data_IF_069204176207
#
_entry.id   IF_069204176207
#
_cell.length_a   1.000
_cell.length_b   1.000
_cell.length_c   1.000
_cell.angle_alpha   90.00
_cell.angle_beta   90.00
_cell.angle_gamma   90.00
#
_symmetry.space_group_name_H-M   'P 1'
#
loop_
_entity.id
_entity.type
_entity.pdbx_description
1 polymer ?
#
# COMPACT_ATOMS: atom_id res chain seq x y z
N UNK A 1 1.40 14.26 -11.65
CA UNK A 1 2.86 13.96 -11.11
C UNK A 1 2.29 12.44 -11.36
N UNK A 2 3.32 11.58 -10.74
CA UNK A 2 3.98 10.08 -10.81
C UNK A 2 3.45 9.59 -9.47
N UNK A 3 2.27 8.65 -9.37
CA UNK A 3 1.88 8.24 -7.70
C UNK A 3 2.13 6.66 -7.99
N UNK A 4 2.94 6.54 -6.62
CA UNK A 4 3.04 4.51 -6.45
C UNK A 4 1.91 4.52 -5.16
N UNK A 5 2.28 3.38 -5.12
CA UNK A 5 0.88 2.44 -4.30
C UNK A 5 1.32 1.33 -3.46
N UNK A 6 1.15 1.23 -2.23
CA UNK A 6 1.38 0.30 -1.39
C UNK A 6 0.97 -0.54 -0.55
N UNK A 7 0.03 -1.14 -0.78
CA UNK A 7 1.12 -2.00 -1.95
C UNK A 7 0.52 -2.18 -2.88
N UNK A 8 1.02 -2.51 -4.21
CA UNK A 8 0.71 -2.33 -5.17
C UNK A 8 -0.58 -2.86 -6.01
N UNK A 9 -1.20 -2.39 -6.78
CA UNK A 9 -2.40 -2.86 -7.55
C UNK A 9 -3.67 -2.46 -6.72
N UNK A 10 -3.87 -1.62 -6.24
CA UNK A 10 -5.24 -1.11 -5.20
C UNK A 10 -6.16 -0.98 -6.73
N UNK A 11 -7.06 -1.76 -6.43
CA UNK A 11 -8.64 -1.31 -7.47
C UNK A 11 -9.33 -0.17 -7.11
N UNK A 12 -9.13 0.45 -5.87
CA UNK A 12 -9.56 1.34 -5.26
C UNK A 12 -8.84 2.95 -5.62
N UNK A 13 -7.23 2.69 -5.04
CA UNK A 13 -6.79 3.52 -5.17
C UNK A 13 -6.46 4.09 -6.59
N UNK A 14 -6.35 3.51 -7.39
CA UNK A 14 -5.85 3.45 -8.54
C UNK A 14 -6.72 4.50 -9.48
N UNK A 15 -8.07 3.99 -9.71
CA UNK A 15 -9.09 5.00 -10.39
C UNK A 15 -8.67 6.25 -9.90
N UNK A 16 -8.53 6.62 -8.45
CA UNK A 16 -8.49 8.03 -7.70
C UNK A 16 -7.59 8.58 -8.44
N UNK A 17 -6.62 8.38 -8.57
CA UNK A 17 -5.23 8.86 -9.16
C UNK A 17 -5.45 9.22 -10.64
N UNK A 18 -5.89 8.68 -11.44
CA UNK A 18 -6.31 8.60 -12.61
C UNK A 18 -7.59 9.59 -13.17
N UNK A 19 -8.21 9.47 -11.92
CA UNK A 19 -9.52 10.63 -11.66
C UNK A 19 -8.73 12.18 -11.86
N UNK A 20 -7.61 12.17 -10.73
CA UNK A 20 -7.25 13.39 -10.42
C UNK A 20 -6.39 14.00 -11.18
N UNK A 21 -6.27 13.40 -12.33
CA UNK A 21 -5.32 13.86 -13.29
C UNK A 21 -3.46 13.61 -13.34
N UNK A 22 -3.63 12.50 -12.44
CA UNK A 22 -2.45 12.07 -11.99
C UNK A 22 -2.03 10.25 -12.63
N UNK A 23 -0.56 10.01 -12.62
CA UNK A 23 -0.39 8.86 -13.52
C UNK A 23 -0.09 7.77 -11.94
N UNK A 24 -0.74 6.46 -12.28
CA UNK A 24 -0.04 5.56 -11.73
C UNK A 24 1.32 4.90 -11.96
N UNK A 25 2.03 4.86 -10.90
CA UNK A 25 3.25 3.81 -11.53
C UNK A 25 3.24 2.37 -11.00
N UNK A 26 2.68 1.55 -11.42
CA UNK A 26 3.11 0.32 -11.34
C UNK A 26 4.53 -0.60 -11.82
N UNK A 27 4.95 -1.06 -10.47
CA UNK A 27 5.90 -2.11 -10.94
C UNK A 27 5.89 -3.27 -11.74
N UNK A 28 4.49 -3.44 -11.95
CA UNK A 28 4.58 -4.78 -12.78
C UNK A 28 4.50 -4.11 -14.07
N UNK A 29 3.69 -2.80 -14.34
CA UNK A 29 3.87 -2.29 -15.67
C UNK A 29 4.86 -2.28 -17.01
N UNK A 30 6.23 -2.19 -15.91
CA UNK A 30 7.72 -2.85 -17.21
C UNK A 30 7.37 -4.33 -17.38
N UNK A 31 7.22 -3.77 -18.55
CA UNK A 31 7.37 -5.11 -19.55
C UNK A 31 8.62 -5.86 -19.96
N UNK A 32 9.02 -6.80 -19.76
CA UNK A 32 10.30 -7.37 -20.13
C UNK A 32 11.02 -7.08 -21.26
N UNK A 33 10.38 -6.20 -21.97
CA UNK A 33 11.32 -5.63 -23.66
C UNK A 33 11.58 -4.05 -23.47
N UNK A 34 11.07 -3.61 -22.17
CA UNK A 34 11.82 -2.41 -21.88
C UNK A 34 13.24 -2.37 -21.77
N UNK A 35 14.62 -2.49 -22.00
CA UNK A 35 15.14 -2.92 -22.23
C UNK A 35 16.14 -2.72 -21.00
N UNK A 36 17.01 -3.55 -20.53
CA UNK A 36 17.25 -3.47 -18.83
C UNK A 36 18.90 -2.37 -19.39
N UNK A 37 18.15 -1.14 -19.75
CA UNK A 37 18.32 0.00 -18.96
C UNK A 37 18.44 0.00 -18.10
N UNK A 38 19.73 -0.27 -17.21
CA UNK A 38 20.28 -0.57 -15.62
C UNK A 38 20.57 0.96 -15.47
N UNK A 39 19.39 1.38 -14.04
CA UNK A 39 18.77 2.48 -14.26
C UNK A 39 20.17 3.09 -13.26
N UNK A 40 20.65 4.29 -14.33
CA UNK A 40 21.69 5.00 -13.75
C UNK A 40 22.02 5.16 -12.74
N UNK A 41 20.87 5.38 -11.61
CA UNK A 41 20.29 6.35 -9.99
C UNK A 41 20.83 5.60 -9.16
N UNK A 42 21.26 6.35 -7.70
CA UNK A 42 21.79 5.91 -6.85
C UNK A 42 21.22 5.27 -5.99
N UNK A 43 19.69 4.69 -6.49
CA UNK A 43 18.83 3.76 -6.12
C UNK A 43 18.80 1.86 -7.11
N UNK A 44 19.97 1.64 -7.68
CA UNK A 44 19.98 0.08 -8.66
C UNK A 44 19.60 -0.70 -7.24
N UNK A 45 19.35 -1.77 -7.75
CA UNK A 45 18.77 -2.89 -6.86
C UNK A 45 19.70 -3.64 -5.84
N UNK A 46 20.86 -2.88 -5.97
CA UNK A 46 21.95 -3.69 -5.26
C UNK A 46 22.11 -3.04 -4.19
N UNK A 47 22.11 -1.40 -4.33
CA UNK A 47 22.00 -0.71 -3.52
C UNK A 47 20.76 -0.41 -2.66
N UNK A 48 19.46 -0.65 -2.83
CA UNK A 48 18.54 -1.32 -2.19
C UNK A 48 18.82 -2.44 -1.04
N UNK A 49 19.54 -4.10 -1.82
CA UNK A 49 19.71 -4.86 -0.97
C UNK A 49 20.59 -4.18 0.28
N UNK A 50 21.42 -3.79 -0.37
CA UNK A 50 22.70 -4.00 0.62
C UNK A 50 22.42 -2.82 1.61
N UNK A 51 21.79 -1.79 1.46
CA UNK A 51 20.73 -0.80 2.71
C UNK A 51 19.80 -1.44 3.83
N UNK A 52 18.95 -2.21 2.92
CA UNK A 52 17.69 -2.45 3.69
C UNK A 52 17.44 -3.65 4.35
N UNK A 53 18.79 -4.50 3.71
CA UNK A 53 18.13 -6.09 3.65
C UNK A 53 19.20 -6.89 4.14
N UNK A 54 19.09 -8.35 4.20
CA UNK A 54 20.29 -9.03 4.30
C UNK A 54 20.19 -10.00 2.97
N UNK A 55 21.57 -10.33 2.91
CA UNK A 55 22.05 -11.03 1.75
C UNK A 55 20.90 -12.32 1.47
N UNK A 56 20.41 -12.77 2.72
CA UNK A 56 19.33 -13.89 2.64
C UNK A 56 17.98 -13.66 2.30
N UNK A 57 17.72 -12.41 1.73
CA UNK A 57 16.34 -12.88 1.78
C UNK A 57 15.63 -13.75 0.69
N UNK A 58 14.42 -14.01 0.97
CA UNK A 58 14.19 -14.63 0.12
C UNK A 58 13.56 -14.85 -2.00
N UNK A 59 13.82 -14.96 -2.22
CA UNK A 59 13.93 -14.83 -3.95
C UNK A 59 12.40 -14.25 -4.36
N UNK A 60 11.35 -14.53 -3.64
CA UNK A 60 10.03 -13.58 -3.51
C UNK A 60 10.35 -11.99 -3.70
N UNK A 61 10.73 -11.50 -2.62
CA UNK A 61 11.16 -10.53 -1.92
C UNK A 61 12.50 -9.89 -2.71
N UNK A 62 12.93 -10.42 -3.09
CA UNK A 62 13.97 -10.07 -3.81
C UNK A 62 13.75 -9.63 -5.36
N UNK A 63 12.79 -10.49 -5.28
CA UNK A 63 12.02 -9.83 -7.07
C UNK A 63 11.05 -9.05 -7.13
N UNK A 64 10.03 -8.48 -5.94
CA UNK A 64 9.00 -7.61 -5.98
C UNK A 64 10.06 -6.43 -5.48
N UNK A 65 11.06 -5.95 -4.73
CA UNK A 65 12.14 -5.25 -4.91
C UNK A 65 12.89 -4.94 -6.10
N UNK A 66 13.50 -5.71 -6.56
CA UNK A 66 13.48 -5.47 -8.10
C UNK A 66 12.76 -4.84 -8.94
N UNK A 67 11.56 -4.85 -9.08
CA UNK A 67 10.32 -4.50 -10.18
C UNK A 67 10.46 -2.90 -9.53
N UNK A 68 10.07 -2.86 -8.17
CA UNK A 68 9.77 -1.86 -7.71
C UNK A 68 11.30 -0.20 -7.09
N UNK A 69 12.31 -1.01 -7.53
CA UNK A 69 13.32 -0.52 -7.65
C UNK A 69 13.45 0.56 -9.19
N UNK A 70 12.61 -0.01 -10.18
CA UNK A 70 12.40 0.62 -11.31
C UNK A 70 11.63 1.76 -11.52
N UNK A 71 10.35 1.58 -10.02
CA UNK A 71 9.24 3.01 -10.83
C UNK A 71 9.56 3.95 -9.10
N UNK A 72 10.39 3.60 -8.26
CA UNK A 72 10.56 4.37 -6.86
C UNK A 72 11.29 5.65 -7.37
N UNK A 73 12.47 6.01 -8.00
CA UNK A 73 12.78 6.72 -8.63
C UNK A 73 12.43 8.00 -9.44
N UNK A 74 11.72 7.39 -9.55
CA UNK A 74 10.48 8.18 -10.66
C UNK A 74 9.30 8.46 -9.78
N UNK A 75 8.76 8.32 -9.19
CA UNK A 75 7.64 8.75 -8.03
C UNK A 75 7.97 10.15 -7.65
N UNK A 76 6.98 10.68 -7.87
CA UNK A 76 7.09 12.18 -7.49
C UNK A 76 6.20 11.81 -5.63
N UNK A 77 5.17 10.83 -5.76
CA UNK A 77 4.57 10.45 -4.20
C UNK A 77 4.12 9.23 -4.61
N UNK A 78 3.56 9.15 -3.22
CA UNK A 78 3.52 7.90 -2.58
C UNK A 78 2.03 7.56 -1.26
N UNK A 79 1.19 6.69 -1.80
CA UNK A 79 0.42 6.39 -0.78
C UNK A 79 0.08 4.99 -0.64
N UNK A 80 0.05 5.05 1.07
CA UNK A 80 0.85 3.71 1.70
C UNK A 80 -0.96 3.19 2.74
N UNK A 81 -1.30 2.17 2.19
CA UNK A 81 -2.32 1.47 2.86
C UNK A 81 -1.66 0.27 3.96
N UNK A 82 -2.22 0.63 5.35
CA UNK A 82 -1.99 0.24 6.15
C UNK A 82 -2.15 -1.75 6.26
N UNK A 83 -2.01 -2.00 7.35
CA UNK A 83 -1.82 -3.87 7.04
C UNK A 83 -3.10 -3.94 7.32
N UNK A 84 -4.03 -5.13 7.36
CA UNK A 84 -5.28 -5.47 7.80
C UNK A 84 -5.14 -5.87 9.14
N UNK A 85 -6.02 -5.98 10.05
CA UNK A 85 -5.85 -5.93 11.64
C UNK A 85 -6.14 -7.64 11.76
N UNK A 86 -4.68 -8.09 12.59
CA UNK A 86 -4.77 -9.79 12.92
C UNK A 86 -6.20 -10.67 13.30
N UNK A 87 -7.05 -9.59 13.63
CA UNK A 87 -8.59 -9.70 14.12
C UNK A 87 -9.52 -10.00 12.89
N UNK A 88 -9.39 -9.49 11.72
CA UNK A 88 -10.01 -9.58 10.45
C UNK A 88 -9.10 -10.53 9.45
N UNK A 89 -8.42 -11.29 10.08
CA UNK A 89 -8.15 -12.77 9.37
C UNK A 89 -9.42 -13.46 8.22
N UNK A 90 -10.11 -13.42 8.65
CA UNK A 90 -11.87 -14.47 8.13
C UNK A 90 -11.87 -14.50 6.29
N UNK A 91 -12.18 -15.75 5.83
CA UNK A 91 -12.44 -15.76 4.38
C UNK A 91 -12.89 -14.33 3.65
N UNK A 92 -13.73 -13.84 4.27
CA UNK A 92 -14.57 -12.89 3.25
C UNK A 92 -13.25 -11.39 3.14
N UNK A 93 -12.13 -11.70 4.31
CA UNK A 93 -11.23 -10.33 4.08
C UNK A 93 -10.26 -10.66 2.88
N UNK A 94 -10.32 -11.81 2.09
CA UNK A 94 -9.61 -11.99 0.98
C UNK A 94 -10.27 -11.11 0.01
N UNK A 95 -11.53 -10.77 0.32
CA UNK A 95 -12.24 -9.99 -1.03
C UNK A 95 -11.84 -8.79 -0.50
N UNK A 96 -11.97 -7.85 0.49
CA UNK A 96 -11.41 -7.12 0.73
C UNK A 96 -9.88 -6.82 0.56
N UNK A 97 -8.63 -7.37 0.57
CA UNK A 97 -6.96 -7.82 0.22
C UNK A 97 -7.54 -7.49 -1.35
N UNK A 98 -8.06 -8.07 -1.86
CA UNK A 98 -8.32 -8.10 -3.18
C UNK A 98 -8.75 -6.56 -4.32
N UNK A 99 -9.37 -5.74 -3.18
CA UNK A 99 -9.89 -4.56 -3.66
C UNK A 99 -9.27 -3.48 -2.74
N UNK A 100 -7.98 -3.63 -2.11
CA UNK A 100 -7.81 -3.01 -1.24
C UNK A 100 -5.86 -3.11 -2.03
N UNK A 101 -5.56 -3.84 -1.93
CA UNK A 101 -4.40 -4.73 -2.54
C UNK A 101 -3.90 -5.12 -3.41
N UNK A 102 -5.31 -5.56 -4.35
CA UNK A 102 -4.92 -6.20 -5.53
C UNK A 102 -4.51 -8.43 -5.47
N UNK A 103 -4.55 -8.14 -4.33
CA UNK A 103 -4.40 -9.80 -3.32
C UNK A 103 -3.85 -9.91 -2.37
N UNK A 104 -2.73 -10.57 -1.71
CA UNK A 104 -2.14 -10.88 -0.43
C UNK A 104 -1.25 -10.30 -0.56
N UNK A 105 -1.13 -9.36 0.06
CA UNK A 105 0.75 -8.46 0.11
C UNK A 105 1.49 -9.28 1.07
N UNK A 106 2.83 -9.65 0.37
CA UNK A 106 3.88 -9.70 0.90
C UNK A 106 4.72 -9.00 2.31
N UNK A 107 3.95 -9.39 4.04
CA UNK A 107 4.21 -8.12 4.22
C UNK A 107 5.86 -7.73 4.60
N UNK A 108 6.97 -8.72 4.25
CA UNK A 108 8.04 -8.65 4.62
C UNK A 108 9.13 -7.36 3.38
N UNK A 109 8.07 -7.48 1.48
CA UNK A 109 8.29 -6.34 0.66
C UNK A 109 7.83 -4.91 0.94
N UNK A 110 6.30 -5.70 1.61
CA UNK A 110 5.75 -3.84 1.77
C UNK A 110 6.84 -2.98 2.83
N UNK A 111 7.05 -3.80 4.06
CA UNK A 111 7.82 -3.04 5.02
C UNK A 111 8.94 -2.45 4.37
N UNK A 112 10.27 -2.95 3.54
CA UNK A 112 11.04 -2.42 2.84
C UNK A 112 10.84 -1.64 1.78
N UNK A 113 9.77 -1.62 1.15
CA UNK A 113 9.13 -0.82 -0.02
C UNK A 113 8.44 0.81 1.10
N UNK A 114 7.92 0.39 2.23
CA UNK A 114 7.52 1.39 2.75
C UNK A 114 8.82 2.29 3.17
N UNK A 115 9.99 1.47 4.11
CA UNK A 115 11.03 1.93 4.40
C UNK A 115 11.73 3.16 3.49
N UNK A 116 11.95 2.33 2.10
CA UNK A 116 12.58 2.97 1.12
C UNK A 116 12.48 4.19 1.18
N UNK A 117 10.34 4.57 0.39
CA UNK A 117 9.79 5.51 0.60
C UNK A 117 10.42 6.54 1.57
N UNK A 118 9.84 5.93 3.28
CA UNK A 118 10.41 7.04 4.00
C UNK A 118 11.51 8.07 3.86
N UNK A 119 12.80 7.36 3.12
CA UNK A 119 13.92 7.58 3.13
C UNK A 119 14.48 8.85 2.17
N UNK A 120 13.48 8.58 1.22
CA UNK A 120 13.26 9.42 -0.52
C UNK A 120 12.26 10.59 0.11
N UNK A 121 12.08 10.60 1.09
CA UNK A 121 10.85 11.82 1.81
C UNK A 121 10.27 12.46 0.43
N UNK A 122 9.57 12.14 0.01
CA UNK A 122 8.30 12.45 -1.49
C UNK A 122 7.36 13.11 -0.40
N UNK A 123 6.43 13.40 -1.25
CA UNK A 123 4.93 13.58 -0.31
C UNK A 123 4.19 11.84 0.09
N UNK A 124 3.90 11.67 0.74
CA UNK A 124 3.10 10.57 1.43
C UNK A 124 2.25 10.36 2.04
N UNK A 125 0.89 9.84 1.52
CA UNK A 125 0.17 9.85 2.68
C UNK A 125 -0.44 8.60 2.90
N UNK A 126 -0.34 8.28 4.63
CA UNK A 126 -0.24 6.69 5.03
C UNK A 126 -1.97 6.71 5.41
N UNK A 127 -2.44 6.17 4.66
CA UNK A 127 -4.06 5.21 5.44
C UNK A 127 -3.98 3.61 5.83
N UNK A 128 -4.90 3.71 7.25
CA UNK A 128 -5.43 2.61 7.95
C UNK A 128 -5.74 1.34 6.54
N UNK A 129 -5.85 0.46 7.50
CA UNK A 129 -7.13 -0.63 6.29
C UNK A 129 -8.13 -0.24 6.88
N UNK A 130 -9.60 -0.05 6.23
CA UNK A 130 -10.82 0.25 6.31
C UNK A 130 -11.28 -0.83 6.87
N UNK A 131 -11.61 -0.98 7.93
CA UNK A 131 -12.80 -2.16 8.35
C UNK A 131 -14.03 -2.02 8.43
N UNK A 132 -14.86 -1.45 7.92
CA UNK A 132 -16.33 -1.32 7.97
C UNK A 132 -16.88 -0.19 6.65
N UNK A 133 -17.53 0.38 6.23
CA UNK A 133 -17.65 0.92 5.47
C UNK A 133 -17.14 2.60 5.55
N UNK A 134 -17.60 3.00 6.50
CA UNK A 134 -17.38 4.76 7.28
C UNK A 134 -15.96 4.81 7.33
N UNK A 135 -15.48 3.62 7.12
CA UNK A 135 -13.72 3.74 7.25
C UNK A 135 -13.41 4.14 5.81
N UNK A 136 -14.18 3.13 4.69
CA UNK A 136 -13.84 3.24 3.56
C UNK A 136 -13.97 4.37 2.92
N UNK A 137 -15.33 5.14 3.21
CA UNK A 137 -15.76 6.12 2.69
C UNK A 137 -14.67 7.37 2.71
N UNK A 138 -14.25 7.45 4.38
CA UNK A 138 -13.05 8.28 4.56
C UNK A 138 -11.96 8.02 3.60
N UNK A 139 -11.61 6.57 3.47
CA UNK A 139 -9.97 6.63 3.16
C UNK A 139 -9.95 7.05 1.12
N UNK A 140 -11.36 6.99 0.85
CA UNK A 140 -11.29 7.57 -0.83
C UNK A 140 -11.33 9.11 -0.50
N UNK A 141 -12.17 9.96 0.73
CA UNK A 141 -12.02 11.49 0.96
C UNK A 141 -10.88 11.88 1.24
N UNK A 142 -9.73 10.83 1.75
CA UNK A 142 -8.73 11.54 2.35
C UNK A 142 -7.60 11.26 1.31
N UNK A 143 -7.85 9.78 0.10
CA UNK A 143 -6.84 10.10 -0.70
C UNK A 143 -7.48 11.11 -1.99
N UNK A 144 -8.65 11.35 -2.17
CA UNK A 144 -9.07 12.78 -3.27
C UNK A 144 -8.60 14.00 -2.79
N UNK A 145 -8.43 14.18 -1.44
CA UNK A 145 -7.85 15.05 -1.03
C UNK A 145 -6.60 15.70 -1.12
N UNK A 146 -5.71 14.51 -0.99
CA UNK A 146 -4.36 14.30 -0.67
C UNK A 146 -4.27 14.90 -2.37
N UNK A 147 -4.19 13.47 -3.39
CA UNK A 147 -3.95 14.12 -4.68
C UNK A 147 -4.46 15.44 -4.74
N UNK A 148 -5.55 16.26 -4.81
CA UNK A 148 -5.78 16.97 -5.50
C UNK A 148 -5.03 18.30 -4.94
N UNK A 149 -4.68 18.16 -3.71
CA UNK A 149 -3.50 19.21 -2.70
C UNK A 149 -2.26 18.70 -3.19
N UNK A 150 -1.56 17.76 -3.77
CA UNK A 150 -0.41 16.73 -4.21
C UNK A 150 0.84 18.21 -4.48
N UNK A 151 0.78 19.05 -4.77
CA UNK A 151 1.43 20.28 -5.33
C UNK A 151 2.00 21.55 -4.41
N UNK A 152 1.30 21.43 -3.16
CA UNK A 152 1.13 22.49 -1.76
C UNK A 152 1.53 21.23 -0.15
N UNK A 153 2.30 19.75 -0.56
CA UNK A 153 2.33 19.18 0.15
C UNK A 153 3.98 18.60 0.32
N UNK A 154 4.35 19.50 0.89
CA UNK A 154 5.65 18.71 1.77
C UNK A 154 6.02 17.52 2.39
N UNK A 155 6.65 16.48 2.13
CA UNK A 155 6.82 15.21 3.34
C UNK A 155 5.77 14.25 3.31
N UNK A 156 5.51 14.09 5.08
CA UNK A 156 4.58 12.77 5.10
C UNK A 156 3.80 13.16 5.57
N UNK A 157 2.35 13.25 4.92
CA UNK A 157 1.09 13.34 5.89
C UNK A 157 0.92 12.37 6.55
N UNK A 158 0.67 12.08 7.84
CA UNK A 158 0.39 10.77 8.32
C UNK A 158 -0.98 11.42 9.08
N UNK A 159 -1.81 10.35 8.77
CA UNK A 159 -3.27 10.66 9.01
C UNK A 159 -3.26 10.24 10.46
N UNK A 160 -3.40 11.23 11.06
CA UNK A 160 -3.49 10.71 12.89
C UNK A 160 -4.77 10.25 13.23
N UNK A 161 -5.59 9.62 12.58
CA UNK A 161 -6.97 9.45 12.88
C UNK A 161 -6.48 7.82 12.70
N UNK A 162 -5.70 7.36 12.23
CA UNK A 162 -5.57 5.77 12.07
C UNK A 162 -4.08 5.55 12.57
N UNK A 163 -3.92 5.23 13.47
CA UNK A 163 -3.07 4.33 14.13
C UNK A 163 -2.76 3.34 13.33
N UNK A 164 -1.99 3.34 12.90
CA UNK A 164 -1.16 1.88 12.17
C UNK A 164 -0.85 1.18 13.49
N UNK A 165 -0.74 1.04 14.95
CA UNK A 165 -0.21 0.45 15.78
C UNK A 165 -1.65 0.10 17.05
N UNK A 166 -2.28 0.58 16.91
CA UNK A 166 -3.46 0.23 17.93
C UNK A 166 -3.99 -0.81 17.55
N UNK A 167 -3.19 -1.99 18.36
CA UNK A 167 -3.72 -3.59 18.37
C UNK A 167 -5.09 -3.48 19.36
N UNK A 168 -5.95 -3.57 18.50
CA UNK A 168 -7.32 -3.78 18.49
C UNK A 168 -6.77 -4.52 20.46
N UNK A 169 -7.61 -4.15 21.07
CA UNK A 169 -7.68 -5.74 22.07
C UNK A 169 -8.95 -6.52 21.47
N UNK A 170 -8.27 -7.54 21.78
CA UNK A 170 -9.05 -8.84 20.94
C UNK A 170 -10.75 -8.91 21.87
N UNK A 171 -11.75 -8.12 20.80
CA UNK A 171 -13.30 -8.37 20.99
C UNK A 171 -13.17 -9.70 20.80
N UNK A 172 -13.93 -10.72 21.81
CA UNK A 172 -14.30 -11.29 21.69
C UNK A 172 -16.03 -11.30 21.08
N UNK A 173 -15.76 -11.70 19.60
CA UNK A 173 -17.18 -11.72 19.24
C UNK A 173 -18.12 -12.60 19.81
N UNK A 174 -19.15 -13.05 20.71
CA UNK A 174 -19.49 -13.92 21.64
C UNK A 174 -20.43 -14.70 20.34
N UNK A 175 -20.11 -16.47 20.41
CA UNK A 175 -20.61 -17.38 19.44
C UNK A 175 -22.23 -16.51 19.40
N UNK A 176 -23.02 -15.88 19.90
CA UNK A 176 -24.32 -15.23 20.19
C UNK A 176 -24.78 -14.16 18.82
N UNK A 177 -23.22 -13.51 18.30
CA UNK A 177 -23.44 -12.32 17.58
C UNK A 177 -23.82 -12.93 16.04
N UNK A 178 -22.53 -14.15 15.98
CA UNK A 178 -22.69 -14.85 14.47
C UNK A 178 -23.91 -15.20 14.52
N UNK A 179 -24.75 -16.08 15.70
CA UNK A 179 -25.68 -17.08 15.22
C UNK A 179 -26.86 -15.68 14.94
N UNK A 180 -27.47 -14.55 15.80
CA UNK A 180 -28.19 -13.10 15.12
C UNK A 180 -28.06 -12.99 13.59
N UNK A 181 -26.85 -13.09 13.12
CA UNK A 181 -26.50 -12.53 12.30
C UNK A 181 -27.22 -13.36 11.02
N UNK A 182 -26.67 -14.87 11.29
CA UNK A 182 -27.30 -16.07 10.50
C UNK A 182 -28.96 -15.85 10.68
N UNK A 183 -29.73 -15.86 11.96
CA UNK A 183 -30.94 -15.86 11.93
C UNK A 183 -31.76 -14.78 10.95
N UNK A 184 -30.65 -13.73 10.73
CA UNK A 184 -31.45 -12.38 9.91
C UNK A 184 -30.79 -12.36 8.67
N UNK A 185 -30.26 -13.38 8.02
CA UNK A 185 -30.15 -13.45 6.77
C UNK A 185 -30.66 -14.70 6.02
N UNK A 186 -31.81 -15.73 6.69
CA UNK A 186 -32.94 -16.30 6.10
C UNK A 186 -34.22 -16.31 6.77
#
# INVERSE_FOLDING_TARGET
MKVIVVPDASMIVIPLIEKNGHTYLSPSNFSRHDNMDICEGNLTFDNLISKYSSSELPSGVKSRLFLFSKVIEKADAAIIIGKRPKNRERMYDSLNDLILFGGNACNNARNLEIKIIQDLNIPTLKLAYPTNQAQLIELIDKTNYFLKNLENIDGIVNDDGLTIDSRPKREKYPISDVKNLLDNLI
#
